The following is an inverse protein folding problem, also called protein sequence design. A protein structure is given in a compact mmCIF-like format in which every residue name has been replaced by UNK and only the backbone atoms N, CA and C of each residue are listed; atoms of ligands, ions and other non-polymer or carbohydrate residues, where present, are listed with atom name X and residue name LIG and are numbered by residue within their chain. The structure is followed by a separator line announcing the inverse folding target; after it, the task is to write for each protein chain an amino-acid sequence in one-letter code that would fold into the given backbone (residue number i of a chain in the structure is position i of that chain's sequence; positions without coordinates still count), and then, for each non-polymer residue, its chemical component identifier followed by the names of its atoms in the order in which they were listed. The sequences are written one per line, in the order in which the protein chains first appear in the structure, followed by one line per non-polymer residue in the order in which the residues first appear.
data_IF_236323360901
#
_entry.id   IF_236323360901
#
_cell.length_a   1.000
_cell.length_b   1.000
_cell.length_c   1.000
_cell.angle_alpha   90.00
_cell.angle_beta   90.00
_cell.angle_gamma   90.00
#
_symmetry.space_group_name_H-M   'P 1'
#
loop_
_entity.id
_entity.type
_entity.pdbx_description
1 polymer ?
#
# COMPACT_ATOMS: atom_id res chain seq x y z
N UNK A 1 20.21 -27.07 -4.99
CA UNK A 1 19.14 -26.47 -4.34
C UNK A 1 19.94 -25.37 -3.89
N UNK A 2 19.76 -23.59 -4.12
CA UNK A 2 20.60 -22.25 -3.54
C UNK A 2 19.48 -21.44 -2.97
N UNK A 3 19.69 -21.30 -1.49
CA UNK A 3 18.69 -20.26 -0.63
C UNK A 3 19.59 -19.07 -0.15
N UNK A 4 18.83 -18.10 -0.42
CA UNK A 4 19.39 -16.93 -0.33
C UNK A 4 18.59 -16.08 0.85
N UNK A 5 18.96 -14.98 1.56
CA UNK A 5 18.61 -14.46 2.52
C UNK A 5 18.34 -13.29 2.28
N UNK A 6 17.83 -12.10 3.47
CA UNK A 6 18.42 -10.56 3.36
C UNK A 6 19.72 -10.72 4.04
N UNK A 7 20.61 -9.78 3.44
CA UNK A 7 21.72 -9.66 4.42
C UNK A 7 21.26 -9.25 6.44
N UNK A 8 22.65 -9.31 6.79
CA UNK A 8 22.19 -9.25 8.36
C UNK A 8 21.97 -7.14 8.07
N UNK A 9 20.81 -6.31 8.92
CA UNK A 9 20.67 -5.15 9.14
C UNK A 9 20.25 -4.69 7.86
N UNK A 10 20.17 -5.21 6.34
CA UNK A 10 19.59 -4.59 5.48
C UNK A 10 18.11 -3.31 5.42
N UNK A 11 17.60 -4.37 6.44
CA UNK A 11 16.12 -3.79 6.52
C UNK A 11 16.36 -1.87 7.21
N UNK A 12 17.63 -1.39 7.53
CA UNK A 12 18.29 -0.42 7.98
C UNK A 12 18.17 0.62 6.89
N UNK A 13 18.52 -0.32 5.77
CA UNK A 13 18.57 0.76 4.62
C UNK A 13 16.85 1.16 3.90
N UNK A 14 16.40 0.20 4.17
CA UNK A 14 14.62 0.31 3.66
C UNK A 14 14.18 1.32 4.58
N UNK A 15 14.72 0.98 6.23
CA UNK A 15 13.83 2.13 7.25
C UNK A 15 12.82 3.59 7.04
N UNK A 16 14.05 4.19 6.30
CA UNK A 16 14.59 5.26 6.41
C UNK A 16 13.50 5.95 4.56
N UNK A 17 13.50 4.57 4.09
CA UNK A 17 12.67 5.25 2.45
C UNK A 17 11.25 4.87 3.12
N UNK A 18 11.06 4.22 4.10
CA UNK A 18 9.75 3.69 4.63
C UNK A 18 8.70 4.84 5.19
N UNK A 19 9.56 5.64 5.98
CA UNK A 19 9.54 6.21 6.95
C UNK A 19 9.01 7.54 6.31
N UNK A 20 10.16 8.05 5.51
CA UNK A 20 9.71 9.26 4.10
C UNK A 20 8.59 9.34 3.30
N UNK A 21 8.07 8.12 3.16
CA UNK A 21 6.88 7.75 2.31
C UNK A 21 5.51 7.86 3.20
N UNK A 22 5.57 7.47 4.40
CA UNK A 22 4.74 7.21 5.06
C UNK A 22 4.17 8.27 6.07
N UNK A 23 5.00 8.90 7.00
CA UNK A 23 4.85 10.49 7.45
C UNK A 23 4.05 11.48 6.70
N UNK A 24 5.10 11.92 5.25
CA UNK A 24 4.27 12.94 4.35
C UNK A 24 2.44 12.61 4.49
N UNK A 25 2.50 11.44 3.69
CA UNK A 25 1.00 10.33 3.27
C UNK A 25 0.49 10.48 4.75
N UNK A 26 0.79 10.06 5.81
CA UNK A 26 -0.15 10.06 6.87
C UNK A 26 -0.77 11.55 7.64
N UNK A 27 0.20 12.46 7.43
CA UNK A 27 0.03 14.10 7.72
C UNK A 27 -0.85 14.23 6.86
N UNK A 28 -1.13 14.16 5.58
CA UNK A 28 -1.80 14.58 4.22
C UNK A 28 -3.26 14.27 4.71
N UNK A 29 -3.30 12.74 5.19
CA UNK A 29 -4.63 11.96 5.51
C UNK A 29 -4.91 12.91 6.72
N UNK A 30 -4.38 12.99 7.88
CA UNK A 30 -4.69 13.58 8.85
C UNK A 30 -5.25 14.88 8.71
N UNK A 31 -4.49 15.80 7.98
CA UNK A 31 -4.85 17.62 8.03
C UNK A 31 -6.21 17.36 6.99
N UNK A 32 -6.38 16.28 6.22
CA UNK A 32 -7.54 16.38 4.98
C UNK A 32 -8.74 15.85 6.20
N UNK A 33 -8.11 15.04 7.17
CA UNK A 33 -9.97 14.39 7.90
C UNK A 33 -10.09 15.73 8.76
N UNK A 34 -9.00 16.47 9.49
CA UNK A 34 -9.61 17.74 10.37
C UNK A 34 -10.06 18.59 9.36
N UNK A 35 -9.48 18.93 8.20
CA UNK A 35 -10.10 20.35 7.33
C UNK A 35 -11.75 19.83 7.36
N UNK A 36 -12.01 18.95 6.52
CA UNK A 36 -13.37 17.97 6.14
C UNK A 36 -14.37 18.42 7.49
N UNK A 37 -13.64 17.95 8.08
CA UNK A 37 -14.33 17.58 10.18
C UNK A 37 -14.60 19.38 10.45
N UNK A 38 -13.66 20.14 10.03
CA UNK A 38 -14.04 21.54 10.50
C UNK A 38 -14.96 22.08 9.43
N UNK A 39 -14.65 21.67 8.32
CA UNK A 39 -15.75 22.70 7.03
C UNK A 39 -17.49 22.13 7.23
N UNK A 40 -17.38 20.99 7.88
CA UNK A 40 -18.92 19.72 8.04
C UNK A 40 -19.52 20.31 9.16
N UNK A 41 -19.02 20.81 9.91
CA UNK A 41 -19.42 21.32 11.07
C UNK A 41 -20.53 22.42 10.97
N UNK A 42 -21.96 22.26 10.14
CA UNK A 42 -23.07 23.55 10.06
C UNK A 42 -22.96 24.40 11.27
N UNK A 43 -22.35 25.51 11.19
CA UNK A 43 -23.18 26.93 12.14
C UNK A 43 -23.04 26.57 13.32
N UNK A 44 -23.59 25.64 14.21
CA UNK A 44 -23.54 25.36 15.25
C UNK A 44 -21.65 25.76 16.18
N UNK A 45 -21.43 26.58 16.10
CA UNK A 45 -20.27 27.58 17.21
C UNK A 45 -20.76 26.81 18.47
N UNK A 46 -19.98 25.72 18.79
CA UNK A 46 -19.96 25.19 19.92
C UNK A 46 -18.79 25.65 19.87
N UNK A 47 -18.64 26.66 21.26
CA UNK A 47 -17.65 27.54 21.41
C UNK A 47 -16.21 26.74 22.35
N UNK A 48 -16.25 25.55 22.07
CA UNK A 48 -15.53 24.38 22.56
C UNK A 48 -14.67 23.99 21.89
N UNK A 49 -13.05 24.84 22.17
CA UNK A 49 -12.10 23.99 21.08
C UNK A 49 -11.76 23.00 21.54
N UNK A 50 -11.71 22.20 20.78
CA UNK A 50 -11.41 20.74 20.91
C UNK A 50 -10.08 20.46 20.14
N UNK A 51 -9.58 21.18 19.54
CA UNK A 51 -8.04 20.51 18.66
C UNK A 51 -7.23 20.47 19.88
N UNK A 52 -6.77 21.14 20.95
CA UNK A 52 -5.52 20.90 21.68
C UNK A 52 -5.99 19.73 22.14
N UNK A 53 -7.11 18.56 22.56
CA UNK A 53 -7.15 17.41 22.86
C UNK A 53 -7.11 16.43 21.45
N UNK A 54 -7.69 16.95 20.91
CA UNK A 54 -7.93 15.59 19.46
C UNK A 54 -6.34 15.64 18.98
N UNK A 55 -5.14 16.67 18.31
CA UNK A 55 -4.31 16.70 17.67
C UNK A 55 -3.10 15.62 18.56
N UNK A 56 -3.11 15.68 19.92
CA UNK A 56 -2.31 14.91 20.43
C UNK A 56 -2.29 13.88 20.30
N UNK A 57 -3.50 13.08 20.82
CA UNK A 57 -4.20 11.68 20.52
C UNK A 57 -4.02 11.31 19.05
N UNK A 58 -4.68 12.13 17.69
CA UNK A 58 -4.16 11.50 16.90
C UNK A 58 -2.58 11.60 16.65
N UNK A 59 -1.47 12.49 17.02
CA UNK A 59 -0.35 12.11 16.84
C UNK A 59 0.10 10.57 17.41
N UNK A 60 -0.18 10.93 18.65
CA UNK A 60 0.34 9.60 19.48
C UNK A 60 0.00 8.33 18.96
N UNK A 61 -1.54 8.03 18.22
CA UNK A 61 -2.31 7.09 17.49
C UNK A 61 -1.17 6.91 16.12
N UNK A 62 -1.33 7.81 15.19
CA UNK A 62 -0.16 7.47 14.53
C UNK A 62 1.38 7.35 14.53
N UNK A 63 1.80 8.10 15.45
CA UNK A 63 3.26 7.56 16.21
C UNK A 63 3.04 6.18 16.29
N UNK A 64 2.42 5.61 16.97
CA UNK A 64 2.23 4.44 17.40
C UNK A 64 1.69 3.33 16.32
N UNK A 65 0.77 3.27 15.86
CA UNK A 65 0.84 2.69 14.35
C UNK A 65 2.09 3.16 13.22
N UNK A 66 2.73 3.66 12.88
CA UNK A 66 4.23 3.63 12.22
C UNK A 66 5.15 3.24 12.92
N UNK A 67 5.34 3.20 14.35
CA UNK A 67 6.45 2.48 15.48
C UNK A 67 5.38 0.49 14.71
N UNK A 68 4.80 0.14 14.87
CA UNK A 68 3.67 -1.31 15.16
C UNK A 68 3.61 -1.61 13.72
N UNK A 69 4.04 -0.68 12.39
CA UNK A 69 3.92 -0.57 11.22
C UNK A 69 5.41 -1.29 10.86
N UNK A 70 6.25 -0.14 11.30
CA UNK A 70 7.65 -0.82 10.70
C UNK A 70 7.85 -1.59 11.20
N UNK A 71 7.51 -2.60 12.72
CA UNK A 71 8.20 -3.56 13.29
C UNK A 71 7.69 -4.39 12.79
N UNK A 72 5.92 -4.44 12.26
CA UNK A 72 5.57 -5.63 11.30
C UNK A 72 6.36 -5.65 9.98
N UNK A 73 6.77 -4.93 9.18
CA UNK A 73 7.36 -4.85 8.09
C UNK A 73 9.18 -5.41 8.49
N UNK A 74 9.86 -5.12 9.45
CA UNK A 74 11.02 -5.74 9.69
C UNK A 74 10.58 -6.93 9.65
N UNK A 75 9.57 -7.66 10.38
CA UNK A 75 9.14 -9.30 10.30
C UNK A 75 9.14 -10.40 9.43
N UNK A 76 8.73 -9.25 8.53
CA UNK A 76 8.66 -9.58 7.64
C UNK A 76 9.30 -9.93 6.13
N UNK A 77 10.30 -8.71 6.49
CA UNK A 77 11.65 -8.74 5.20
C UNK A 77 13.13 -9.39 6.18
N UNK A 78 12.84 -9.48 7.18
CA UNK A 78 13.85 -10.05 8.10
C UNK A 78 13.99 -11.77 7.50
N UNK A 79 12.51 -12.25 7.78
CA UNK A 79 11.58 -13.75 7.12
C UNK A 79 11.83 -14.30 5.84
N UNK A 80 12.51 -13.19 5.09
CA UNK A 80 12.69 -12.73 3.41
C UNK A 80 13.39 -14.35 2.91
N UNK A 81 13.29 -15.39 2.66
CA UNK A 81 13.97 -16.40 1.96
C UNK A 81 13.23 -16.56 0.39
N UNK A 82 14.54 -16.71 -0.65
CA UNK A 82 14.58 -16.97 -2.09
C UNK A 82 15.36 -18.27 -1.93
N UNK A 83 14.42 -19.34 -2.54
CA UNK A 83 15.32 -20.69 -2.97
C UNK A 83 15.07 -20.93 -4.62
N UNK A 84 16.04 -21.08 -5.07
CA UNK A 84 15.99 -21.53 -6.58
C UNK A 84 16.63 -23.18 -6.91
N UNK A 85 15.98 -23.94 -7.51
CA UNK A 85 15.74 -25.21 -7.26
C UNK A 85 15.65 -25.58 -8.67
N UNK A 86 15.90 -26.67 -9.12
CA UNK A 86 15.57 -27.66 -10.59
C UNK A 86 14.34 -27.03 -11.37
N UNK A 87 13.02 -27.24 -10.47
CA UNK A 87 11.89 -26.96 -10.96
C UNK A 87 11.63 -25.52 -11.24
N UNK A 88 11.90 -24.65 -10.10
CA UNK A 88 11.18 -22.94 -9.77
C UNK A 88 11.96 -22.12 -8.77
N UNK A 89 11.23 -21.19 -9.09
CA UNK A 89 11.65 -19.54 -8.12
C UNK A 89 10.98 -20.30 -6.52
N UNK A 90 11.37 -20.15 -5.81
CA UNK A 90 10.37 -19.81 -4.69
C UNK A 90 10.41 -18.89 -3.78
N UNK A 91 9.78 -18.18 -3.34
CA UNK A 91 9.93 -17.14 -1.98
C UNK A 91 8.86 -17.38 -0.89
N UNK A 92 9.67 -17.34 0.12
CA UNK A 92 8.95 -17.35 1.42
C UNK A 92 9.01 -15.97 2.35
N UNK A 93 8.03 -15.64 2.80
CA UNK A 93 7.87 -14.43 4.04
C UNK A 93 6.83 -14.84 5.12
N UNK A 94 7.15 -14.27 6.38
CA UNK A 94 6.11 -14.10 7.44
C UNK A 94 4.92 -13.42 6.99
N UNK A 95 4.38 -14.17 7.11
CA UNK A 95 2.51 -14.19 7.18
C UNK A 95 1.96 -13.67 5.71
N UNK A 96 2.41 -14.16 4.98
CA UNK A 96 2.42 -13.82 3.82
C UNK A 96 2.54 -15.68 2.56
N UNK A 97 1.50 -15.87 1.92
CA UNK A 97 1.43 -16.76 1.02
C UNK A 97 3.01 -17.23 0.33
N UNK A 98 3.39 -18.50 0.63
CA UNK A 98 4.60 -18.89 -0.34
C UNK A 98 4.21 -18.82 -1.86
N UNK A 99 5.00 -18.41 -2.78
CA UNK A 99 5.22 -18.26 -4.23
C UNK A 99 5.76 -18.88 -5.12
N UNK A 100 5.72 -19.74 -5.54
CA UNK A 100 6.89 -20.48 -6.10
C UNK A 100 6.47 -20.34 -7.74
N UNK A 101 7.14 -19.88 -8.61
CA UNK A 101 7.56 -19.76 -10.34
C UNK A 101 8.52 -21.15 -10.93
N UNK A 102 7.36 -21.52 -11.40
CA UNK A 102 8.29 -22.96 -12.35
C UNK A 102 9.06 -22.07 -13.34
N UNK A 103 10.04 -22.68 -13.52
CA UNK A 103 11.03 -22.34 -14.82
C UNK A 103 9.81 -22.36 -15.74
N UNK A 104 9.20 -22.99 -16.25
CA UNK A 104 8.14 -23.68 -17.56
C UNK A 104 7.06 -21.64 -17.50
N UNK A 105 6.85 -21.91 -16.57
CA UNK A 105 6.06 -20.40 -15.80
C UNK A 105 6.41 -18.56 -16.18
N UNK A 106 7.94 -19.11 -16.55
CA UNK A 106 8.62 -17.77 -15.78
C UNK A 106 8.46 -16.61 -17.16
N UNK A 107 8.01 -16.09 -17.27
CA UNK A 107 7.65 -14.88 -18.34
C UNK A 107 8.87 -13.97 -18.38
N UNK A 108 9.16 -13.05 -17.35
CA UNK A 108 10.16 -11.98 -17.33
C UNK A 108 10.94 -12.20 -15.95
N UNK A 109 12.05 -11.60 -16.07
CA UNK A 109 13.39 -10.70 -14.86
C UNK A 109 13.32 -9.51 -15.11
N UNK A 110 13.12 -8.57 -13.98
CA UNK A 110 13.43 -7.58 -14.50
C UNK A 110 14.69 -7.07 -13.62
N UNK A 111 15.40 -6.18 -13.82
CA UNK A 111 16.67 -5.62 -12.65
C UNK A 111 16.05 -4.55 -12.85
N UNK A 112 15.40 -3.35 -11.41
CA UNK A 112 15.25 -2.37 -11.27
C UNK A 112 16.25 -1.70 -11.09
N UNK A 113 16.21 -0.08 -10.94
CA UNK A 113 16.73 0.89 -11.20
C UNK A 113 17.80 0.70 -9.92
N UNK A 114 17.03 0.61 -8.52
CA UNK A 114 17.95 0.70 -6.89
C UNK A 114 18.33 -0.94 -6.76
N UNK A 115 18.82 -1.96 -8.29
CA UNK A 115 19.26 -3.14 -7.86
C UNK A 115 18.20 -4.24 -7.50
N UNK A 116 17.03 -4.12 -7.41
CA UNK A 116 16.04 -4.92 -6.74
C UNK A 116 15.53 -5.89 -8.04
N UNK A 117 15.15 -7.16 -7.79
CA UNK A 117 14.97 -8.30 -9.08
C UNK A 117 13.15 -8.21 -8.84
N UNK A 118 12.41 -7.97 -10.11
CA UNK A 118 10.76 -8.69 -10.20
C UNK A 118 11.19 -9.72 -11.03
N UNK A 119 11.14 -10.59 -10.48
CA UNK A 119 10.79 -12.19 -11.11
C UNK A 119 8.80 -12.35 -11.42
N UNK A 120 8.48 -11.98 -12.71
CA UNK A 120 7.47 -12.61 -13.27
C UNK A 120 7.05 -13.43 -13.81
N UNK A 121 6.07 -14.21 -13.47
CA UNK A 121 5.11 -15.83 -13.79
C UNK A 121 4.87 -15.29 -15.35
N UNK A 122 3.53 -16.32 -15.14
CA UNK A 122 2.26 -16.20 -16.05
C UNK A 122 1.91 -15.63 -15.88
N UNK A 123 1.10 -15.08 -14.93
CA UNK A 123 0.26 -13.81 -14.08
C UNK A 123 0.73 -13.27 -13.00
N UNK A 124 -0.17 -11.78 -13.24
CA UNK A 124 0.23 -10.65 -12.29
C UNK A 124 0.21 -10.81 -10.74
N UNK A 125 -0.86 -11.85 -10.43
CA UNK A 125 -0.53 -12.17 -8.94
C UNK A 125 0.79 -13.35 -9.01
N UNK A 126 1.47 -13.43 -9.55
CA UNK A 126 2.64 -14.63 -9.49
C UNK A 126 3.51 -13.81 -9.85
N UNK A 127 4.04 -12.82 -9.13
CA UNK A 127 5.17 -11.99 -9.07
C UNK A 127 6.01 -12.04 -7.84
N UNK A 128 7.64 -12.47 -7.70
CA UNK A 128 8.27 -12.35 -6.88
C UNK A 128 8.83 -11.50 -6.46
N UNK A 129 9.13 -10.32 -5.83
CA UNK A 129 9.98 -9.35 -5.46
C UNK A 129 11.28 -9.17 -4.88
N UNK A 130 12.82 -9.40 -5.22
CA UNK A 130 13.77 -9.65 -4.71
C UNK A 130 14.16 -8.38 -4.35
N UNK A 131 14.63 -8.21 -2.82
CA UNK A 131 15.11 -6.96 -2.82
C UNK A 131 16.94 -6.75 -2.70
N UNK A 132 17.05 -5.58 -3.05
CA UNK A 132 18.75 -5.25 -3.31
C UNK A 132 19.82 -6.33 -2.31
N UNK A 133 18.93 -5.80 -1.09
CA UNK A 133 19.79 -6.24 0.52
C UNK A 133 20.27 -7.61 0.39
N UNK A 134 19.93 -8.41 -0.64
CA UNK A 134 19.68 -9.77 -0.42
C UNK A 134 21.04 -10.44 -0.17
N UNK A 135 21.54 -11.38 0.65
CA UNK A 135 23.02 -11.85 0.94
C UNK A 135 23.64 -12.85 -0.67
N UNK A 136 24.99 -12.75 -1.17
CA UNK A 136 25.34 -13.21 -2.28
C UNK A 136 24.78 -12.32 -3.47
N UNK A 137 24.29 -11.24 -3.26
CA UNK A 137 24.03 -10.86 -4.98
C UNK A 137 24.68 -11.11 -5.84
N UNK A 138 25.60 -10.97 -6.11
CA UNK A 138 26.60 -11.41 -7.50
C UNK A 138 26.52 -12.93 -8.00
N UNK A 139 26.17 -13.48 -6.87
CA UNK A 139 25.62 -15.26 -7.16
C UNK A 139 24.67 -15.26 -7.54
N UNK A 140 23.07 -14.48 -6.93
CA UNK A 140 21.75 -14.71 -7.41
C UNK A 140 21.98 -13.90 -8.70
N UNK A 141 22.58 -13.34 -8.81
CA UNK A 141 22.19 -12.64 -10.75
C UNK A 141 22.64 -13.31 -11.35
N UNK A 142 24.03 -13.67 -11.38
CA UNK A 142 24.70 -15.44 -12.08
C UNK A 142 23.26 -16.10 -12.19
N UNK A 143 22.90 -16.94 -11.04
CA UNK A 143 22.02 -17.99 -11.20
C UNK A 143 20.68 -17.37 -11.96
N UNK A 144 20.39 -16.12 -11.50
CA UNK A 144 19.08 -15.53 -12.37
C UNK A 144 19.20 -15.72 -13.96
N UNK A 145 20.46 -14.91 -14.32
CA UNK A 145 20.89 -14.79 -15.51
C UNK A 145 21.04 -16.13 -16.48
N UNK A 146 21.65 -17.17 -15.38
CA UNK A 146 21.75 -18.69 -16.14
C UNK A 146 20.11 -19.30 -16.17
N UNK A 147 18.79 -19.00 -15.86
CA UNK A 147 17.52 -19.17 -15.80
C UNK A 147 17.10 -18.58 -17.14
N UNK A 148 17.17 -17.06 -17.18
CA UNK A 148 16.33 -16.45 -18.42
C UNK A 148 17.05 -14.96 -18.34
N UNK A 149 16.73 -14.51 -19.45
CA UNK A 149 17.51 -13.15 -19.79
C UNK A 149 17.06 -11.80 -18.81
N UNK A 150 17.41 -11.33 -17.82
CA UNK A 150 17.59 -10.35 -17.48
C UNK A 150 17.36 -8.81 -18.12
N UNK A 151 15.81 -8.45 -17.79
CA UNK A 151 15.41 -7.08 -18.66
C UNK A 151 16.07 -6.13 -18.05
N UNK A 152 16.75 -5.08 -18.34
CA UNK A 152 16.75 -3.74 -17.75
C UNK A 152 15.79 -2.70 -17.71
N UNK A 153 14.67 -3.35 -18.73
CA UNK A 153 13.24 -2.23 -18.62
C UNK A 153 12.53 -1.75 -17.73
N UNK A 154 12.99 -1.06 -17.17
CA UNK A 154 11.84 -0.19 -16.15
C UNK A 154 10.67 0.57 -16.30
N UNK A 155 9.63 0.08 -16.86
CA UNK A 155 8.56 0.12 -17.23
C UNK A 155 7.27 0.01 -15.49
N UNK A 156 7.82 1.11 -15.02
CA UNK A 156 7.19 1.11 -13.35
C UNK A 156 5.32 1.44 -13.66
N UNK A 157 4.87 0.73 -12.87
CA UNK A 157 3.33 0.57 -13.21
C UNK A 157 3.30 2.35 -12.89
N UNK A 158 2.25 2.91 -13.78
CA UNK A 158 1.61 4.44 -13.86
C UNK A 158 1.13 4.86 -12.28
N UNK A 159 0.23 3.64 -11.50
CA UNK A 159 0.21 3.93 -10.61
C UNK A 159 0.86 3.74 -9.43
N UNK A 160 1.99 3.10 -9.54
CA UNK A 160 3.15 3.36 -8.62
C UNK A 160 4.35 4.83 -8.59
N UNK A 161 4.25 4.95 -9.69
CA UNK A 161 4.83 6.49 -10.03
C UNK A 161 3.74 7.45 -9.72
N UNK A 162 2.05 7.25 -9.67
CA UNK A 162 1.33 8.65 -9.39
C UNK A 162 0.71 8.46 -7.81
N UNK A 163 1.73 7.57 -7.01
CA UNK A 163 0.74 6.84 -5.79
C UNK A 163 0.27 8.44 -4.87
N UNK A 164 1.84 9.38 -4.92
CA UNK A 164 1.19 9.97 -4.14
C UNK A 164 0.08 11.34 -4.77
N UNK A 165 -0.02 11.28 -5.64
CA UNK A 165 -1.29 12.23 -7.05
C UNK A 165 -2.69 11.58 -6.57
N UNK A 166 -2.44 10.06 -6.35
CA UNK A 166 -3.56 9.59 -6.35
C UNK A 166 -4.12 9.75 -4.90
N UNK A 167 -3.08 9.79 -3.98
CA UNK A 167 -3.49 9.89 -2.73
C UNK A 167 -4.56 11.33 -2.35
N UNK A 168 -4.21 12.71 -2.96
CA UNK A 168 -4.74 14.20 -3.27
C UNK A 168 -5.24 13.52 -3.42
N UNK A 169 -5.79 12.97 -4.87
CA UNK A 169 -7.25 13.21 -5.54
C UNK A 169 -8.12 12.39 -4.41
N UNK A 170 -7.88 11.37 -3.96
CA UNK A 170 -8.99 10.66 -2.91
C UNK A 170 -9.46 11.77 -1.95
N UNK A 171 -8.05 12.51 -1.36
CA UNK A 171 -8.75 13.28 -0.18
C UNK A 171 -9.40 14.06 -1.33
N UNK A 172 -9.15 15.38 -1.92
CA UNK A 172 -10.12 15.72 -2.72
C UNK A 172 -11.35 15.44 -3.16
N UNK A 173 -11.51 14.06 -3.97
CA UNK A 173 -13.01 13.11 -3.97
C UNK A 173 -13.70 13.37 -2.13
N UNK A 174 -13.18 12.82 -1.40
CA UNK A 174 -13.55 12.53 -0.04
C UNK A 174 -13.98 13.72 0.84
N UNK A 175 -13.45 15.00 0.51
CA UNK A 175 -13.71 16.51 0.31
C UNK A 175 -14.72 16.80 -0.24
N UNK A 176 -14.67 17.05 -1.46
CA UNK A 176 -15.98 17.00 -2.07
C UNK A 176 -17.43 16.45 -1.73
N UNK A 177 -16.99 15.23 -1.24
CA UNK A 177 -18.35 14.54 -0.62
C UNK A 177 -19.18 14.85 0.48
N UNK A 178 -17.81 15.00 1.46
CA UNK A 178 -18.37 15.51 2.51
C UNK A 178 -18.46 17.34 2.65
N UNK A 179 -17.84 18.42 2.31
CA UNK A 179 -18.30 19.51 2.47
C UNK A 179 -19.51 20.06 1.30
N UNK A 180 -19.67 19.55 0.11
CA UNK A 180 -20.28 19.80 -0.87
C UNK A 180 -21.95 19.86 -0.86
N UNK A 181 -22.48 20.72 -0.66
CA UNK A 181 -24.13 20.80 -0.33
C UNK A 181 -24.86 21.20 -2.10
N UNK A 182 -23.89 20.28 -3.11
CA UNK A 182 -24.38 19.89 -4.59
C UNK A 182 -24.60 18.70 -4.56
N UNK A 183 -25.81 18.38 -4.92
CA UNK A 183 -26.42 17.01 -5.38
C UNK A 183 -25.72 16.49 -5.85
N UNK A 184 -25.57 17.16 -7.47
CA UNK A 184 -24.67 16.59 -8.31
C UNK A 184 -23.20 16.20 -7.69
N UNK A 185 -22.29 17.17 -7.54
CA UNK A 185 -21.03 17.28 -6.67
C UNK A 185 -20.95 15.84 -5.90
N UNK A 186 -22.01 15.45 -5.04
CA UNK A 186 -21.68 14.63 -3.82
C UNK A 186 -22.24 13.46 -4.61
N UNK A 187 -22.98 13.12 -5.60
CA UNK A 187 -23.32 11.54 -6.48
C UNK A 187 -22.36 11.12 -7.55
N UNK A 188 -21.66 12.29 -8.20
CA UNK A 188 -21.08 11.75 -8.94
C UNK A 188 -19.09 11.80 -8.19
N UNK A 189 -18.59 12.70 -7.42
CA UNK A 189 -17.19 12.36 -6.82
C UNK A 189 -17.86 11.06 -5.77
N UNK A 190 -18.70 11.00 -4.93
CA UNK A 190 -18.94 9.51 -4.51
C UNK A 190 -18.98 8.57 -4.89
N UNK A 191 -19.39 8.58 -6.30
CA UNK A 191 -19.64 7.19 -6.97
C UNK A 191 -18.25 6.72 -7.50
N UNK A 192 -17.47 7.74 -7.93
CA UNK A 192 -15.94 7.66 -8.35
C UNK A 192 -15.05 7.01 -7.17
N UNK A 193 -15.56 7.76 -5.87
CA UNK A 193 -14.45 7.39 -4.59
C UNK A 193 -14.62 5.85 -4.21
N UNK A 194 -16.88 5.53 -4.28
CA UNK A 194 -16.91 3.97 -4.00
C UNK A 194 -16.27 3.01 -5.37
N UNK A 195 -15.97 3.38 -6.70
CA UNK A 195 -15.51 2.58 -7.17
C UNK A 195 -14.08 2.61 -6.90
N UNK A 196 -13.23 3.58 -6.17
CA UNK A 196 -11.88 3.48 -6.43
C UNK A 196 -11.47 2.46 -5.30
N UNK A 197 -12.40 2.78 -4.10
CA UNK A 197 -12.18 1.97 -3.17
C UNK A 197 -12.48 0.67 -3.69
N UNK A 198 -13.55 0.14 -3.82
CA UNK A 198 -14.06 -1.51 -3.81
C UNK A 198 -12.82 -1.70 -5.02
N UNK A 199 -12.27 -1.09 -6.14
CA UNK A 199 -11.19 -1.78 -6.76
C UNK A 199 -9.67 -2.03 -6.31
N UNK A 200 -9.39 -0.84 -5.18
CA UNK A 200 -8.17 -1.35 -3.90
C UNK A 200 -8.42 -2.54 -2.81
N UNK A 201 -9.90 -2.71 -2.68
CA UNK A 201 -10.38 -3.56 -1.79
C UNK A 201 -10.12 -4.55 -2.59
N UNK A 202 -10.43 -5.47 -3.85
CA UNK A 202 -10.73 -6.11 -4.49
C UNK A 202 -8.89 -6.62 -4.94
N UNK A 203 -8.19 -5.78 -4.96
CA UNK A 203 -6.93 -5.89 -5.73
C UNK A 203 -5.72 -6.45 -4.15
N UNK A 204 -6.09 -5.66 -2.92
CA UNK A 204 -5.69 -6.36 -1.53
C UNK A 204 -6.38 -7.71 -1.31
N UNK A 205 -6.76 -7.54 -1.56
CA UNK A 205 -7.44 -9.44 -0.95
C UNK A 205 -6.98 -10.41 -2.03
N UNK A 206 -6.59 -9.98 -3.62
CA UNK A 206 -6.56 -10.75 -5.17
C UNK A 206 -4.60 -10.62 -4.90
N UNK A 207 -3.92 -9.82 -4.02
CA UNK A 207 -2.36 -10.14 -3.52
C UNK A 207 -1.82 -11.01 -3.30
N UNK A 208 -0.84 -11.87 -3.81
CA UNK A 208 -0.41 -12.90 -2.88
C UNK A 208 0.64 -12.30 -2.19
N UNK A 209 1.34 -11.12 -2.42
CA UNK A 209 2.32 -10.05 -1.94
C UNK A 209 1.91 -9.30 -0.84
N UNK A 210 0.82 -9.38 -0.04
CA UNK A 210 -0.09 -8.86 0.59
C UNK A 210 -0.10 -9.92 2.24
N UNK A 211 0.59 -9.22 3.34
CA UNK A 211 0.59 -10.40 4.87
C UNK A 211 -1.10 -10.22 4.88
N UNK A 212 -1.43 -11.68 5.62
CA UNK A 212 -2.46 -12.40 5.95
C UNK A 212 -3.27 -10.99 7.32
N UNK A 213 -2.12 -10.32 7.98
CA UNK A 213 -2.61 -9.58 8.78
C UNK A 213 -2.94 -7.77 7.80
N UNK A 214 -2.13 -7.62 7.27
CA UNK A 214 -2.87 -6.40 6.82
C UNK A 214 -4.55 -6.76 5.57
N UNK A 215 -4.44 -7.66 5.13
CA UNK A 215 -5.24 -8.35 4.49
C UNK A 215 -6.84 -8.58 5.64
N UNK A 216 -6.45 -8.60 6.63
CA UNK A 216 -7.64 -8.29 7.71
C UNK A 216 -7.76 -7.19 7.99
N UNK A 217 -6.81 -6.13 8.06
CA UNK A 217 -6.88 -4.26 8.48
C UNK A 217 -7.68 -3.80 7.09
N UNK A 218 -7.52 -4.18 6.13
CA UNK A 218 -8.31 -3.87 4.65
C UNK A 218 -9.73 -3.91 5.08
N UNK A 219 -10.25 -4.96 6.00
CA UNK A 219 -11.85 -4.84 5.94
C UNK A 219 -12.50 -3.50 6.97
N UNK A 220 -11.62 -2.33 7.51
CA UNK A 220 -12.06 -1.12 7.95
C UNK A 220 -12.20 -0.32 6.80
N UNK A 221 -12.03 -0.58 5.67
CA UNK A 221 -12.39 0.17 4.32
C UNK A 221 -13.81 0.07 4.42
N UNK A 222 -14.24 -0.69 4.00
CA UNK A 222 -15.80 -1.28 4.09
C UNK A 222 -16.79 -0.23 5.23
N UNK A 223 -15.67 0.10 6.34
CA UNK A 223 -16.41 1.04 7.33
C UNK A 223 -16.83 2.46 6.45
N UNK A 224 -15.22 2.79 5.91
CA UNK A 224 -15.31 4.11 5.14
C UNK A 224 -16.32 4.06 4.07
N UNK A 225 -16.23 3.13 2.92
CA UNK A 225 -17.01 3.44 1.91
C UNK A 225 -18.54 3.35 2.44
N UNK A 226 -19.14 2.44 3.92
CA UNK A 226 -20.06 2.84 4.38
C UNK A 226 -20.30 4.51 4.75
N UNK A 227 -19.85 4.72 5.38
CA UNK A 227 -19.19 5.89 5.92
C UNK A 227 -19.93 7.21 4.44
N UNK A 228 -19.41 6.91 3.45
CA UNK A 228 -19.09 7.52 2.30
C UNK A 228 -20.83 7.47 1.86
N UNK A 229 -20.86 6.24 1.63
CA UNK A 229 -22.53 5.81 1.37
C UNK A 229 -23.37 6.45 1.67
N UNK A 230 -23.38 6.36 3.30
CA UNK A 230 -24.46 7.27 4.24
C UNK A 230 -24.42 8.65 4.14
N UNK A 231 -23.05 9.18 4.21
CA UNK A 231 -22.91 10.68 3.57
C UNK A 231 -23.80 11.29 2.42
N UNK A 232 -23.61 9.94 1.06
CA UNK A 232 -23.94 10.71 0.21
C UNK A 232 -25.70 10.18 -0.01
N UNK A 233 -25.88 9.34 0.94
CA UNK A 233 -27.70 9.26 1.20
C UNK A 233 -28.46 10.39 1.28
N UNK A 234 -27.84 10.85 2.61
CA UNK A 234 -28.37 11.68 4.09
C UNK A 234 -28.69 13.17 2.96
N UNK A 235 -27.40 13.69 1.61
CA UNK A 235 -27.44 14.80 1.42
C UNK A 235 -28.32 14.99 -0.15
N UNK A 236 -28.42 13.57 -0.88
CA UNK A 236 -29.29 13.37 -1.84
C UNK A 236 -30.88 13.16 -1.75
N UNK A 237 -30.86 12.51 -0.96
CA UNK A 237 -32.28 12.30 0.08
C UNK A 237 -32.82 14.23 0.56
N UNK A 238 -32.17 14.81 0.54
CA UNK A 238 -32.98 16.13 1.32
C UNK A 238 -32.59 16.35 2.46
N UNK A 239 -32.13 15.11 3.72
CA UNK A 239 -32.12 14.83 4.77
C UNK A 239 -31.33 15.99 5.80
N UNK A 240 -30.18 16.58 4.96
CA UNK A 240 -29.47 17.56 5.49
C UNK A 240 -29.16 18.55 4.37
#
# INVERSE_FOLDING_TARGET
MEQFKIRNGGFKEIRKALLIKAIPMSLLATFGGLAISHFNTNGEQSDVNIFPIVIPIILGAMAFGLYRAINNQKKIYDSYRLTLDINGITREQHNTPTITISKTDLNEIVKNSNGSFTIKGNSDVNVIGVPSQIDDYEKLEKLLSEIGQISSKTSEPLFQKYTGLLSILIIGLMAAVFISKDKIIVGVFGSILLVILGYSFFEVRRSKNIDSKTKRGVWWLLLVAASIAGAMYMKLSGLQ
#
